data_IF_117755919564
#
_entry.id   IF_117755919564
#
_cell.length_a   1.000
_cell.length_b   1.000
_cell.length_c   1.000
_cell.angle_alpha   90.00
_cell.angle_beta   90.00
_cell.angle_gamma   90.00
#
_symmetry.space_group_name_H-M   'P 1'
#
loop_
_entity.id
_entity.type
_entity.pdbx_description
1 polymer ?
#
# COMPACT_ATOMS: atom_id res chain seq x y z
N UNK A 1 -2.06 -16.14 1.44
CA UNK A 1 -2.66 -16.70 0.38
C UNK A 1 -3.78 -15.82 -0.36
N UNK A 2 -4.76 -14.54 0.65
CA UNK A 2 -5.21 -13.83 -0.67
C UNK A 2 -4.48 -13.38 -1.92
N UNK A 3 -2.69 -12.77 -1.35
CA UNK A 3 -1.82 -12.46 -2.48
C UNK A 3 -1.92 -12.93 -3.47
N UNK A 4 -1.60 -14.22 -3.30
CA UNK A 4 -1.60 -15.35 -4.19
C UNK A 4 -2.18 -15.62 -5.28
N UNK A 5 -3.67 -15.25 -4.38
CA UNK A 5 -4.84 -15.84 -5.51
C UNK A 5 -5.17 -14.07 -6.31
N UNK A 6 -4.11 -13.06 -5.39
CA UNK A 6 -4.65 -11.84 -6.29
C UNK A 6 -3.62 -12.00 -7.50
N UNK A 7 -2.36 -11.95 -7.41
CA UNK A 7 -1.93 -12.69 -8.01
C UNK A 7 -1.76 -13.38 -9.62
N UNK A 8 -2.57 -14.59 -9.70
CA UNK A 8 -3.11 -15.44 -10.09
C UNK A 8 -4.35 -14.61 -11.00
N UNK A 9 -5.31 -14.14 -9.96
CA UNK A 9 -6.46 -13.30 -10.97
C UNK A 9 -6.09 -12.04 -12.02
N UNK A 10 -4.62 -11.41 -11.36
CA UNK A 10 -4.22 -10.47 -12.41
C UNK A 10 -3.75 -11.12 -13.67
N UNK A 11 -2.59 -12.43 -13.67
CA UNK A 11 -2.20 -12.92 -14.56
C UNK A 11 -3.50 -13.74 -15.35
N UNK A 12 -4.70 -13.96 -14.89
CA UNK A 12 -5.94 -14.10 -15.85
C UNK A 12 -6.27 -12.95 -16.12
N UNK A 13 -6.08 -11.92 -15.97
CA UNK A 13 -6.73 -10.73 -16.80
C UNK A 13 -5.39 -10.26 -17.83
N UNK A 14 -3.95 -10.50 -17.65
CA UNK A 14 -3.14 -10.49 -18.48
C UNK A 14 -3.37 -11.76 -20.00
N UNK A 15 -4.35 -12.82 -19.89
CA UNK A 15 -4.93 -13.95 -20.86
C UNK A 15 -4.05 -15.24 -20.41
N UNK A 16 -3.47 -15.18 -19.38
CA UNK A 16 -3.10 -16.46 -19.14
C UNK A 16 -4.38 -17.40 -18.67
N UNK A 17 -4.33 -18.78 -19.32
CA UNK A 17 -5.48 -19.36 -19.55
C UNK A 17 -4.95 -20.91 -18.90
N UNK A 18 -3.64 -20.86 -17.99
CA UNK A 18 -3.22 -22.38 -17.97
C UNK A 18 -3.91 -23.45 -16.76
N UNK A 19 -4.21 -22.66 -15.84
CA UNK A 19 -5.44 -23.07 -14.68
C UNK A 19 -6.50 -23.24 -15.05
N UNK A 20 -7.30 -23.17 -16.29
CA UNK A 20 -8.98 -22.75 -16.33
C UNK A 20 -9.91 -23.49 -15.61
N UNK A 21 -9.43 -24.77 -15.13
CA UNK A 21 -10.09 -25.47 -14.16
C UNK A 21 -10.76 -25.21 -12.98
N UNK A 22 -9.83 -24.15 -12.69
CA UNK A 22 -10.15 -23.73 -10.97
C UNK A 22 -10.16 -22.11 -11.36
N UNK A 23 -10.00 -21.68 -12.80
CA UNK A 23 -10.45 -20.18 -12.02
C UNK A 23 -11.03 -19.36 -11.67
N UNK A 24 -10.59 -18.49 -10.81
CA UNK A 24 -11.20 -17.31 -9.64
C UNK A 24 -11.73 -16.24 -11.10
N UNK A 25 -12.80 -15.90 -10.79
CA UNK A 25 -13.39 -14.20 -11.52
C UNK A 25 -11.97 -13.80 -11.43
N UNK A 26 -12.13 -12.99 -12.83
CA UNK A 26 -10.27 -12.15 -12.83
C UNK A 26 -11.03 -11.14 -12.37
N UNK A 27 -11.99 -10.57 -12.56
CA UNK A 27 -12.50 -9.16 -11.79
C UNK A 27 -12.73 -9.07 -10.45
N UNK A 28 -12.16 -10.24 -9.76
CA UNK A 28 -11.77 -10.05 -8.60
C UNK A 28 -10.35 -9.56 -8.29
N UNK A 29 -9.29 -9.38 -9.09
CA UNK A 29 -7.94 -9.28 -8.74
C UNK A 29 -7.75 -7.68 -8.06
N UNK A 30 -8.43 -6.28 -8.43
CA UNK A 30 -8.05 -5.46 -7.74
C UNK A 30 -9.33 -5.36 -6.58
N UNK A 31 -10.34 -5.94 -6.03
CA UNK A 31 -10.84 -6.24 -4.81
C UNK A 31 -9.54 -6.90 -3.97
N UNK A 32 -9.22 -8.43 -4.50
CA UNK A 32 -8.53 -8.81 -3.64
C UNK A 32 -6.88 -8.36 -3.53
N UNK A 33 -6.32 -7.58 -4.91
CA UNK A 33 -4.96 -7.16 -3.69
C UNK A 33 -4.82 -6.36 -2.86
N UNK A 34 -6.27 -4.76 -3.15
CA UNK A 34 -6.26 -3.61 -2.31
C UNK A 34 -7.08 -4.22 -0.92
N UNK A 35 -8.47 -4.58 -1.48
CA UNK A 35 -8.84 -4.73 -0.09
C UNK A 35 -8.56 -6.05 0.74
N UNK A 36 -8.70 -6.85 -0.27
CA UNK A 36 -7.97 -8.21 0.50
C UNK A 36 -6.64 -8.04 1.28
N UNK A 37 -5.78 -7.80 0.38
CA UNK A 37 -4.38 -8.25 0.50
C UNK A 37 -3.54 -7.05 1.59
N UNK A 38 -3.54 -5.99 1.00
CA UNK A 38 -3.42 -4.75 1.59
C UNK A 38 -4.12 -4.06 2.83
N UNK A 39 -5.01 -4.09 2.36
CA UNK A 39 -6.43 -3.78 3.58
C UNK A 39 -6.28 -4.92 4.89
N UNK A 40 -5.63 -6.01 4.49
CA UNK A 40 -5.38 -6.96 5.54
C UNK A 40 -4.29 -6.65 6.41
N UNK A 41 -3.43 -6.30 5.31
CA UNK A 41 -1.75 -5.78 6.53
C UNK A 41 -2.05 -4.50 6.98
N UNK A 42 -2.77 -3.88 6.34
CA UNK A 42 -2.67 -2.12 7.10
C UNK A 42 -2.86 -2.10 8.20
N UNK A 43 -4.59 -3.38 8.07
CA UNK A 43 -5.31 -3.16 9.38
C UNK A 43 -4.86 -4.03 10.51
N UNK A 44 -4.26 -5.24 9.93
CA UNK A 44 -2.69 -5.90 11.18
C UNK A 44 -2.24 -4.81 11.25
N UNK A 45 -1.39 -4.00 11.22
CA UNK A 45 -0.61 -3.48 11.49
C UNK A 45 -0.92 -1.95 12.35
N UNK A 46 -2.23 -1.55 12.03
CA UNK A 46 -2.55 -0.66 13.16
C UNK A 46 -3.48 -1.23 14.07
N UNK A 47 -3.67 -3.11 14.43
CA UNK A 47 -4.14 -3.71 14.97
C UNK A 47 -3.01 -3.93 16.02
N UNK A 48 -1.84 -4.31 15.55
CA UNK A 48 -1.05 -4.63 16.41
C UNK A 48 0.07 -3.48 17.00
N UNK A 49 -0.17 -2.24 16.45
CA UNK A 49 0.50 -0.95 17.28
C UNK A 49 -0.48 -0.42 18.36
N UNK A 50 -1.90 -0.63 18.30
CA UNK A 50 -2.56 -0.41 19.35
C UNK A 50 -2.73 -1.55 20.56
N UNK A 51 -2.20 -2.40 20.19
CA UNK A 51 -2.50 -3.24 21.25
C UNK A 51 -3.73 -4.19 21.84
N UNK A 52 -4.75 -3.55 21.18
CA UNK A 52 -5.97 -3.85 21.88
C UNK A 52 -6.97 -4.84 20.95
N UNK A 53 -7.85 -5.95 22.10
CA UNK A 53 -8.02 -7.06 21.70
C UNK A 53 -8.90 -7.36 20.60
N UNK A 54 -9.98 -5.98 20.70
CA UNK A 54 -10.53 -5.72 19.26
C UNK A 54 -10.32 -5.51 17.97
N UNK A 55 -9.27 -4.61 17.79
CA UNK A 55 -8.24 -4.31 16.79
C UNK A 55 -8.53 -5.25 15.87
N UNK A 56 -8.11 -6.62 16.25
CA UNK A 56 -7.64 -7.80 15.55
C UNK A 56 -9.12 -8.28 14.96
N UNK A 57 -10.54 -7.89 15.14
CA UNK A 57 -11.57 -8.16 14.97
C UNK A 57 -11.61 -7.62 13.10
N UNK A 58 -10.69 -6.28 12.86
CA UNK A 58 -10.45 -5.55 11.66
C UNK A 58 -9.99 -6.58 10.49
N UNK A 59 -8.57 -6.78 10.79
CA UNK A 59 -8.01 -7.61 10.11
C UNK A 59 -8.66 -8.76 9.60
N UNK A 60 -9.27 -9.24 10.52
CA UNK A 60 -9.98 -11.01 10.78
C UNK A 60 -11.23 -10.76 9.50
N UNK A 61 -12.38 -9.50 9.72
CA UNK A 61 -13.18 -9.48 9.03
C UNK A 61 -12.78 -8.55 7.34
N UNK A 62 -11.70 -8.69 7.26
CA UNK A 62 -11.07 -8.14 5.68
C UNK A 62 -10.66 -9.33 4.93
N UNK A 63 -10.02 -9.97 6.09
CA UNK A 63 -9.72 -11.28 5.38
C UNK A 63 -10.66 -12.89 5.01
N UNK A 64 -11.12 -12.44 5.98
CA UNK A 64 -12.97 -13.39 5.54
C UNK A 64 -13.32 -13.08 4.70
N UNK A 65 -13.67 -11.77 4.36
CA UNK A 65 -14.37 -11.29 3.45
C UNK A 65 -13.67 -10.93 1.86
N UNK A 66 -12.40 -11.13 1.88
CA UNK A 66 -11.62 -11.40 0.69
C UNK A 66 -11.71 -12.85 0.14
N UNK A 67 -11.75 -13.90 1.55
CA UNK A 67 -11.94 -15.41 0.85
C UNK A 67 -13.29 -15.41 0.73
N UNK A 68 -14.14 -15.15 0.88
CA UNK A 68 -15.95 -14.77 0.74
C UNK A 68 -15.59 -14.19 -0.97
N UNK A 69 -15.07 -13.42 -1.33
CA UNK A 69 -14.92 -13.12 -2.45
C UNK A 69 -14.11 -13.59 -3.57
N UNK A 70 -13.08 -14.50 -3.01
CA UNK A 70 -12.28 -15.35 -3.96
C UNK A 70 -13.32 -16.79 -4.50
N UNK A 71 -13.83 -17.38 -2.95
CA UNK A 71 -14.92 -18.46 -3.69
C UNK A 71 -15.49 -18.37 -4.38
N UNK A 72 -16.03 -16.95 -4.89
CA UNK A 72 -17.29 -16.52 -5.51
C UNK A 72 -18.53 -16.38 -4.61
N UNK A 73 -18.36 -16.48 -3.18
CA UNK A 73 -19.97 -16.06 -2.33
C UNK A 73 -20.78 -15.01 -3.20
N UNK A 74 -21.98 -15.27 -3.07
CA UNK A 74 -22.78 -14.19 -3.80
C UNK A 74 -22.64 -13.35 -3.21
N UNK A 75 -22.58 -11.94 -3.57
CA UNK A 75 -22.96 -10.73 -2.82
C UNK A 75 -24.00 -10.32 -1.85
N UNK A 76 -24.04 -10.15 -1.05
CA UNK A 76 -23.15 -8.98 -0.14
C UNK A 76 -21.93 -9.40 0.34
N UNK A 77 -22.12 -11.17 0.25
CA UNK A 77 -20.76 -11.44 1.82
C UNK A 77 -19.38 -11.01 1.61
N UNK A 78 -18.73 -11.33 0.82
CA UNK A 78 -17.21 -10.66 0.88
C UNK A 78 -17.27 -8.99 1.04
N UNK A 79 -18.06 -8.11 0.40
CA UNK A 79 -18.14 -6.71 -0.07
C UNK A 79 -18.23 -6.03 1.88
N UNK A 80 -19.47 -7.12 2.35
CA UNK A 80 -20.19 -6.63 2.80
C UNK A 80 -18.93 -6.54 4.66
N UNK A 81 -18.59 -7.79 4.35
CA UNK A 81 -17.45 -8.46 5.59
C UNK A 81 -15.78 -6.89 5.42
N UNK A 82 -15.75 -6.55 4.56
CA UNK A 82 -14.53 -5.92 4.13
C UNK A 82 -14.99 -4.36 4.19
N UNK A 83 -16.35 -4.11 4.00
CA UNK A 83 -17.04 -2.82 4.87
C UNK A 83 -16.57 -2.71 6.01
N UNK A 84 -17.13 -3.22 6.29
CA UNK A 84 -17.51 -3.39 8.10
C UNK A 84 -16.18 -3.87 8.54
N UNK A 85 -14.84 -4.51 7.70
CA UNK A 85 -13.48 -3.73 8.36
C UNK A 85 -12.83 -2.97 7.85
N UNK A 86 -13.36 -1.91 6.83
CA UNK A 86 -12.87 -0.74 6.45
C UNK A 86 -13.75 0.49 7.65
N UNK A 87 -14.69 0.33 8.48
CA UNK A 87 -15.43 0.98 9.35
C UNK A 87 -14.88 0.79 10.72
N UNK A 88 -14.30 -0.50 10.70
CA UNK A 88 -13.24 -0.80 11.74
C UNK A 88 -12.24 -0.74 12.03
N UNK A 89 -11.60 0.31 10.86
CA UNK A 89 -10.13 0.53 10.51
C UNK A 89 -10.35 2.28 10.85
N UNK A 90 -11.45 2.83 10.11
CA UNK A 90 -11.79 4.21 10.95
C UNK A 90 -11.57 4.29 12.23
N UNK A 91 -12.63 3.26 13.04
CA UNK A 91 -13.06 3.29 14.24
C UNK A 91 -11.13 3.53 14.92
N UNK A 92 -10.68 2.63 14.25
CA UNK A 92 -8.55 2.60 15.30
C UNK A 92 -8.48 4.08 14.65
N UNK A 93 -8.41 4.52 14.01
CA UNK A 93 -7.86 5.65 13.78
C UNK A 93 -8.06 7.25 14.34
N UNK A 94 -9.89 6.53 14.46
CA UNK A 94 -10.42 7.77 15.82
C UNK A 94 -9.87 7.16 17.05
N UNK A 95 -9.73 6.17 17.44
CA UNK A 95 -9.11 6.20 18.81
C UNK A 95 -7.55 6.95 18.98
N UNK A 96 -6.94 6.01 17.73
CA UNK A 96 -5.46 7.06 17.63
C UNK A 96 -5.72 8.45 17.34
N UNK A 97 -6.15 8.96 17.28
CA UNK A 97 -6.80 10.78 16.98
C UNK A 97 -6.61 11.13 18.57
N UNK A 98 -7.51 10.09 18.77
CA UNK A 98 -8.05 10.83 20.82
C UNK A 98 -7.22 10.76 21.42
N UNK A 99 -6.09 9.47 21.16
CA UNK A 99 -4.77 9.68 21.56
C UNK A 99 -3.46 10.47 21.47
N UNK A 100 -3.44 10.98 20.39
CA UNK A 100 -2.27 11.72 19.74
C UNK A 100 -2.95 12.52 18.09
N UNK A 101 -4.01 13.87 18.40
CA UNK A 101 -4.42 14.44 17.53
C UNK A 101 -2.75 15.18 16.75
N UNK A 102 -1.95 14.52 15.97
CA UNK A 102 -1.21 14.86 14.90
C UNK A 102 -1.66 14.64 13.36
N UNK A 103 -0.57 15.86 12.70
CA UNK A 103 -1.11 15.89 11.44
C UNK A 103 -1.33 14.42 10.55
N UNK A 104 -0.16 13.71 10.60
CA UNK A 104 0.23 12.08 10.23
C UNK A 104 -0.57 10.81 10.71
N UNK A 105 -1.37 11.42 11.38
CA UNK A 105 -2.73 10.41 12.10
C UNK A 105 -3.96 10.94 11.22
N UNK A 106 -4.03 12.22 11.28
CA UNK A 106 -5.04 13.06 10.42
C UNK A 106 -5.33 12.35 8.84
N UNK A 107 -3.99 12.29 8.19
CA UNK A 107 -3.56 11.89 6.88
C UNK A 107 -3.95 10.41 6.78
N UNK A 108 -3.52 9.89 7.76
CA UNK A 108 -3.99 8.31 8.15
C UNK A 108 -5.32 7.77 8.37
N UNK A 109 -5.69 8.19 9.00
CA UNK A 109 -7.43 8.91 8.94
C UNK A 109 -8.02 9.03 7.88
N UNK A 110 -7.69 9.94 7.20
CA UNK A 110 -8.71 10.12 5.69
C UNK A 110 -8.34 9.25 4.39
N UNK A 111 -7.03 8.72 4.40
CA UNK A 111 -7.07 7.16 3.98
C UNK A 111 -8.12 6.04 4.26
N UNK A 112 -8.17 5.68 5.74
CA UNK A 112 -9.40 4.85 6.32
C UNK A 112 -10.77 5.50 5.67
N UNK A 113 -11.28 6.65 6.11
CA UNK A 113 -12.06 6.97 5.53
C UNK A 113 -12.23 7.40 3.64
N UNK A 114 -11.35 7.33 3.05
CA UNK A 114 -11.29 7.00 1.36
C UNK A 114 -11.16 5.42 1.21
N UNK A 115 -11.23 4.44 2.10
CA UNK A 115 -11.28 2.85 1.96
C UNK A 115 -12.85 2.40 2.23
N UNK A 116 -13.06 2.98 3.71
CA UNK A 116 -14.76 2.63 4.03
C UNK A 116 -15.51 3.07 2.89
N UNK A 117 -15.45 4.80 2.36
CA UNK A 117 -16.06 5.13 1.17
C UNK A 117 -15.81 4.16 -0.39
N UNK A 118 -14.64 3.86 -0.85
CA UNK A 118 -14.81 3.16 -1.72
C UNK A 118 -15.11 1.61 -1.94
N UNK A 119 -15.47 0.83 -0.59
CA UNK A 119 -15.78 -0.46 0.05
C UNK A 119 -17.40 -0.29 -0.09
N UNK A 120 -18.24 1.20 0.79
CA UNK A 120 -19.34 1.26 0.45
C UNK A 120 -20.25 1.57 -0.90
N UNK A 121 -19.39 1.83 -1.58
CA UNK A 121 -19.82 2.29 -3.39
C UNK A 121 -19.82 0.44 -3.77
N UNK A 122 -18.55 0.05 -3.61
CA UNK A 122 -18.61 -1.86 -4.22
C UNK A 122 -20.01 -2.50 -3.28
N UNK A 123 -20.41 -2.37 -2.35
CA UNK A 123 -21.35 -2.98 -1.10
C UNK A 123 -22.63 -2.65 -1.91
N UNK A 124 -22.45 -1.82 -2.10
CA UNK A 124 -23.92 -1.14 -2.90
C UNK A 124 -23.76 -1.37 -4.60
N UNK A 125 -23.44 -1.60 -5.21
CA UNK A 125 -22.77 -2.65 -6.24
C UNK A 125 -22.37 -1.63 -7.78
N UNK A 126 -21.30 -0.76 -7.21
CA UNK A 126 -20.93 0.63 -7.98
C UNK A 126 -19.77 -0.40 -8.94
N UNK A 127 -19.93 -0.15 -10.06
CA UNK A 127 -18.35 -0.84 -11.17
C UNK A 127 -17.34 0.10 -10.46
N UNK A 128 -16.59 -1.43 -10.19
CA UNK A 128 -14.75 -1.29 -10.13
C UNK A 128 -14.23 -0.13 -10.25
N UNK A 129 -14.44 0.12 -12.00
CA UNK A 129 -13.35 1.89 -12.11
C UNK A 129 -13.89 2.82 -11.48
N UNK A 130 -15.09 3.17 -10.71
CA UNK A 130 -15.87 4.53 -10.32
C UNK A 130 -15.29 4.47 -8.26
N UNK A 131 -14.58 3.21 -8.32
CA UNK A 131 -14.79 2.74 -6.46
C UNK A 131 -13.35 2.96 -6.64
N UNK A 132 -12.48 2.92 -7.45
CA UNK A 132 -10.74 2.56 -7.53
C UNK A 132 -10.26 3.70 -7.42
N UNK A 133 -10.24 5.10 -8.18
CA UNK A 133 -9.69 6.26 -7.15
C UNK A 133 -9.63 6.21 -5.38
N UNK A 134 -10.79 5.99 -4.66
CA UNK A 134 -11.14 5.77 -3.64
C UNK A 134 -10.30 4.57 -2.55
N UNK A 135 -9.94 3.48 -3.72
CA UNK A 135 -9.22 2.78 -3.41
C UNK A 135 -7.42 2.78 -3.54
N UNK A 136 -7.47 4.10 -4.61
CA UNK A 136 -5.83 4.57 -4.71
C UNK A 136 -5.84 5.53 -3.90
N UNK A 137 -6.65 6.49 -3.17
CA UNK A 137 -7.03 7.86 -2.11
C UNK A 137 -6.23 6.69 -1.02
N UNK A 138 -6.91 5.91 -0.94
CA UNK A 138 -6.96 5.12 0.52
C UNK A 138 -5.17 4.92 0.54
N UNK A 139 -4.53 3.78 -0.02
CA UNK A 139 -3.46 3.46 0.01
C UNK A 139 -2.37 4.60 -0.27
N UNK A 140 -2.65 5.86 -1.11
CA UNK A 140 -2.09 6.66 -1.03
C UNK A 140 -1.28 8.08 0.56
N UNK A 141 -3.06 7.63 0.65
CA UNK A 141 -2.75 8.80 1.76
C UNK A 141 -2.64 8.41 3.05
N UNK A 142 -2.68 6.55 3.33
CA UNK A 142 -2.06 5.81 4.23
C UNK A 142 -0.45 6.14 4.67
N UNK A 143 -0.04 5.88 3.30
CA UNK A 143 1.58 5.86 3.16
C UNK A 143 2.27 7.25 3.11
N UNK A 144 1.42 8.18 2.75
CA UNK A 144 2.05 9.50 2.98
C UNK A 144 1.90 10.12 4.26
N UNK A 145 0.58 9.78 4.97
CA UNK A 145 0.36 10.05 6.49
C UNK A 145 1.52 9.01 7.32
N UNK A 146 2.31 7.98 7.01
CA UNK A 146 3.32 7.16 7.50
C UNK A 146 4.62 7.68 7.36
N UNK A 147 4.74 8.45 5.97
CA UNK A 147 5.84 9.00 5.60
C UNK A 147 6.05 10.48 5.75
N UNK A 148 5.03 11.32 6.40
CA UNK A 148 4.98 12.14 7.34
C UNK A 148 5.21 11.92 8.69
N UNK A 149 4.59 10.94 9.45
CA UNK A 149 5.55 10.69 10.49
C UNK A 149 6.87 10.64 10.88
N UNK A 150 7.58 10.01 9.93
CA UNK A 150 8.81 9.46 9.69
C UNK A 150 9.70 10.71 9.46
N UNK A 151 9.45 11.46 8.80
CA UNK A 151 10.01 12.75 8.64
C UNK A 151 9.16 13.80 9.32
N UNK A 152 8.99 13.72 10.79
CA UNK A 152 8.56 15.03 11.23
C UNK A 152 9.63 15.49 12.11
N UNK A 153 10.64 14.97 12.34
CA UNK A 153 11.95 15.54 12.94
C UNK A 153 12.54 16.43 11.73
N UNK A 154 12.37 16.41 10.92
CA UNK A 154 13.43 17.04 9.72
C UNK A 154 12.14 18.42 9.06
N UNK A 155 10.59 18.12 9.51
CA UNK A 155 10.20 19.43 8.46
C UNK A 155 9.98 20.39 9.66
N UNK A 156 10.96 21.13 10.00
CA UNK A 156 10.52 22.59 11.18
C UNK A 156 10.21 23.52 10.37
N UNK A 157 10.39 23.72 9.14
CA UNK A 157 9.83 24.77 8.53
C UNK A 157 8.44 24.81 8.01
N UNK A 158 7.57 25.74 8.44
CA UNK A 158 5.84 26.24 8.24
C UNK A 158 5.61 25.98 6.59
N UNK A 159 6.37 26.49 6.01
CA UNK A 159 5.68 25.92 4.17
C UNK A 159 6.20 24.42 3.67
N UNK A 160 7.12 23.63 4.28
CA UNK A 160 7.44 22.23 3.74
C UNK A 160 6.15 21.61 4.59
N UNK A 161 5.64 21.99 5.71
CA UNK A 161 4.03 21.58 6.33
C UNK A 161 2.99 21.64 5.54
N UNK A 162 2.86 23.43 5.31
CA UNK A 162 1.54 23.78 4.44
C UNK A 162 1.63 22.82 2.64
N UNK A 163 2.60 22.92 2.20
CA UNK A 163 3.08 22.22 1.20
C UNK A 163 2.52 20.92 1.40
N UNK A 164 2.78 19.63 1.77
CA UNK A 164 2.61 18.47 2.32
C UNK A 164 0.63 18.92 2.41
N UNK A 165 0.17 19.54 3.60
CA UNK A 165 -1.31 19.80 3.34
C UNK A 165 -1.95 19.79 1.93
N UNK A 166 -1.54 21.01 1.45
CA UNK A 166 -1.87 21.18 0.19
C UNK A 166 -2.18 19.60 -0.72
N UNK A 167 -1.43 19.56 -0.56
CA UNK A 167 -1.13 18.27 -1.74
C UNK A 167 -2.42 16.85 -1.04
N UNK A 168 -2.23 17.05 0.05
CA UNK A 168 -3.86 15.87 0.62
C UNK A 168 -4.60 16.54 0.43
N UNK A 169 -5.11 17.86 0.84
CA UNK A 169 -6.31 18.48 0.04
C UNK A 169 -6.42 18.23 -1.24
N UNK A 170 -5.61 18.84 -1.87
CA UNK A 170 -6.13 18.47 -3.81
C UNK A 170 -5.96 16.87 -3.98
N UNK A 171 -5.85 15.88 -3.40
CA UNK A 171 -5.87 14.63 -3.51
C UNK A 171 -7.38 14.56 -3.21
N UNK A 172 -8.00 14.82 -2.08
CA UNK A 172 -9.29 15.05 -1.34
C UNK A 172 -9.99 15.26 -1.89
N UNK A 173 -9.54 16.78 -2.85
CA UNK A 173 -11.06 16.74 -3.89
C UNK A 173 -10.43 16.12 -5.05
N UNK A 174 -10.15 16.33 -5.76
CA UNK A 174 -9.83 14.74 -6.76
C UNK A 174 -10.71 13.90 -6.33
N UNK A 175 -10.86 13.38 -4.84
CA UNK A 175 -11.60 11.96 -4.84
C UNK A 175 -13.17 12.17 -4.79
N UNK A 176 -13.34 13.63 -3.90
CA UNK A 176 -14.73 13.89 -3.95
C UNK A 176 -15.11 14.49 -5.21
N UNK A 177 -14.50 14.85 -6.27
CA UNK A 177 -15.05 15.60 -7.83
C UNK A 177 -15.00 13.81 -8.47
N UNK A 178 -14.26 12.96 -8.06
CA UNK A 178 -14.40 11.91 -9.13
C UNK A 178 -15.86 11.37 -8.74
N UNK A 179 -16.72 11.54 -7.61
CA UNK A 179 -18.05 10.95 -7.55
C UNK A 179 -19.25 11.86 -8.66
N UNK A 180 -18.87 12.35 -9.14
CA UNK A 180 -19.85 13.65 -9.93
C UNK A 180 -19.06 13.34 -11.32
N UNK A 181 -17.72 13.44 -11.64
CA UNK A 181 -17.03 13.60 -12.41
C UNK A 181 -15.62 12.84 -12.47
N UNK A 182 -15.86 11.68 -13.20
CA UNK A 182 -14.27 10.98 -13.30
C UNK A 182 -13.31 11.17 -13.57
N UNK A 183 -13.90 11.51 -14.97
CA UNK A 183 -12.19 12.43 -15.66
C UNK A 183 -12.37 13.59 -14.34
N UNK A 184 -12.82 14.64 -14.32
CA UNK A 184 -12.30 16.04 -13.71
C UNK A 184 -11.47 15.33 -12.93
N UNK A 185 -12.46 14.48 -11.10
CA UNK A 185 -11.70 14.00 -10.57
C UNK A 185 -10.26 13.24 -10.54
N UNK A 186 -10.45 12.86 -11.53
CA UNK A 186 -8.92 12.05 -11.73
C UNK A 186 -7.74 12.79 -12.50
N UNK A 187 -8.37 13.69 -12.89
CA UNK A 187 -7.05 14.81 -13.65
C UNK A 187 -7.19 15.70 -12.14
N UNK A 188 -7.54 15.98 -11.31
CA UNK A 188 -7.60 16.71 -9.74
C UNK A 188 -6.40 15.78 -9.17
N UNK A 189 -6.92 14.53 -9.10
CA UNK A 189 -6.23 13.78 -8.32
C UNK A 189 -4.97 13.71 -9.02
N UNK A 190 -4.78 13.58 -10.26
CA UNK A 190 -3.78 13.23 -11.15
C UNK A 190 -2.38 14.60 -10.31
N UNK A 191 -3.33 15.20 -10.42
CA UNK A 191 -2.08 17.19 -9.67
C UNK A 191 -2.09 16.25 -8.22
N UNK A 192 -2.51 15.90 -7.57
CA UNK A 192 -2.23 16.26 -6.46
C UNK A 192 -1.15 14.91 -6.08
N UNK A 193 -1.33 14.28 -6.70
CA UNK A 193 -0.44 12.49 -6.78
C UNK A 193 1.37 13.28 -7.58
N UNK A 194 1.34 14.01 -8.90
CA UNK A 194 2.50 14.56 -9.17
C UNK A 194 2.71 15.81 -8.10
N UNK A 195 2.32 16.66 -7.32
CA UNK A 195 2.52 17.44 -6.35
C UNK A 195 2.84 16.54 -4.95
N UNK A 196 1.98 15.64 -4.66
CA UNK A 196 2.87 14.84 -3.31
C UNK A 196 3.98 14.02 -3.81
N UNK A 197 4.00 13.15 -5.15
CA UNK A 197 5.47 13.15 -5.06
C UNK A 197 6.43 13.69 -5.34
N UNK A 198 6.75 15.06 -6.13
CA UNK A 198 7.47 16.15 -6.09
C UNK A 198 7.56 16.47 -4.86
N UNK A 199 7.10 16.64 -3.94
CA UNK A 199 6.92 16.56 -2.22
C UNK A 199 7.96 16.09 -1.96
N UNK A 200 7.52 14.88 -2.13
CA UNK A 200 7.97 13.62 -1.36
C UNK A 200 9.81 13.73 -1.73
N UNK A 201 10.10 13.55 -2.96
CA UNK A 201 11.77 13.87 -3.33
C UNK A 201 11.89 14.80 -3.40
N UNK A 202 11.51 15.67 -2.97
CA UNK A 202 12.17 17.17 -2.40
C UNK A 202 12.26 17.09 -0.68
N UNK A 203 11.42 16.48 -0.26
CA UNK A 203 11.54 16.84 1.75
C UNK A 203 11.36 15.68 2.40
N UNK A 204 11.21 14.33 1.86
CA UNK A 204 11.16 13.23 2.91
C UNK A 204 12.66 13.19 3.01
N UNK A 205 12.76 12.38 4.04
CA UNK A 205 13.83 11.29 5.05
C UNK A 205 14.94 10.53 3.65
N UNK A 206 14.27 10.46 3.06
CA UNK A 206 14.50 8.98 1.84
C UNK A 206 15.87 9.74 0.82
N UNK A 207 15.60 10.63 0.54
CA UNK A 207 16.63 11.44 -0.36
C UNK A 207 18.45 12.00 0.39
N UNK A 208 18.49 12.01 2.03
CA UNK A 208 20.09 11.50 2.55
C UNK A 208 19.79 10.28 2.97
N UNK A 209 18.85 9.58 3.53
CA UNK A 209 18.97 8.43 3.82
C UNK A 209 19.98 7.40 2.72
N UNK A 210 19.43 7.71 1.07
CA UNK A 210 19.88 6.95 0.22
C UNK A 210 21.48 6.82 -0.09
N UNK A 211 22.09 7.72 0.94
CA UNK A 211 23.72 8.17 0.55
C UNK A 211 24.38 6.78 1.72
N UNK A 212 23.18 6.80 2.75
CA UNK A 212 23.96 6.10 4.04
C UNK A 212 24.18 4.14 3.22
N UNK A 213 24.98 3.30 4.32
CA UNK A 213 24.81 1.70 3.93
C UNK A 213 23.91 1.12 4.17
N UNK A 214 23.85 -0.04 3.92
CA UNK A 214 23.19 -1.68 4.34
C UNK A 214 21.32 -0.85 4.39
N UNK A 215 20.78 -1.28 5.31
CA UNK A 215 18.91 -1.68 5.18
C UNK A 215 18.36 -0.05 4.93
N UNK A 216 18.93 1.43 5.26
CA UNK A 216 18.68 2.00 5.39
C UNK A 216 18.78 3.06 3.73
N UNK A 217 19.79 2.66 2.95
CA UNK A 217 20.01 2.76 1.51
C UNK A 217 19.12 1.88 1.11
N UNK A 218 18.97 0.68 0.84
CA UNK A 218 17.87 -0.01 0.48
C UNK A 218 16.53 0.77 0.59
N UNK A 219 15.69 0.74 1.67
CA UNK A 219 14.85 1.22 1.60
C UNK A 219 14.44 2.76 1.15
N UNK A 220 15.47 3.58 0.89
CA UNK A 220 15.58 4.96 0.30
C UNK A 220 15.38 4.59 -0.70
N UNK A 221 16.08 3.67 -1.56
CA UNK A 221 16.47 3.65 -3.16
C UNK A 221 14.64 3.07 -3.25
N UNK A 222 14.13 2.72 -2.69
CA UNK A 222 12.90 1.76 -3.03
C UNK A 222 11.15 2.95 -2.51
N UNK A 223 11.60 3.53 -1.82
CA UNK A 223 10.98 5.07 -1.38
C UNK A 223 11.21 6.12 -2.69
N UNK A 224 12.52 6.52 -3.17
CA UNK A 224 12.68 7.52 -4.02
C UNK A 224 12.18 6.83 -5.63
N UNK A 225 12.16 5.58 -5.56
CA UNK A 225 11.91 4.88 -7.20
C UNK A 225 10.04 4.59 -7.13
N UNK A 226 9.57 4.28 -5.59
CA UNK A 226 8.12 4.73 -5.73
C UNK A 226 7.36 6.18 -5.83
N UNK A 227 8.19 7.12 -5.62
CA UNK A 227 7.59 8.52 -5.39
C UNK A 227 8.23 8.82 -7.11
N UNK A 228 9.25 8.44 -7.52
CA UNK A 228 8.73 8.80 -9.55
C UNK A 228 7.61 7.93 -9.94
N UNK A 229 7.43 6.83 -9.56
CA UNK A 229 6.04 6.35 -10.05
C UNK A 229 4.98 6.71 -9.93
N UNK A 230 4.47 7.81 -8.56
CA UNK A 230 3.91 8.40 -8.41
C UNK A 230 3.67 9.87 -8.85
N UNK A 231 4.77 10.13 -9.62
CA UNK A 231 4.55 11.17 -10.44
C UNK A 231 4.76 10.79 -12.16
N UNK A 232 4.99 9.70 -12.38
CA UNK A 232 4.68 8.83 -13.87
C UNK A 232 3.16 8.99 -13.49
N UNK A 233 2.14 8.13 -12.54
CA UNK A 233 0.93 7.92 -12.29
C UNK A 233 -0.15 8.76 -12.39
N UNK A 234 0.07 10.29 -11.43
CA UNK A 234 -0.49 11.11 -11.82
C UNK A 234 -0.33 12.14 -12.84
N UNK A 235 0.81 12.15 -14.05
CA UNK A 235 1.03 12.14 -14.76
C UNK A 235 -0.20 11.80 -16.10
N UNK A 236 0.23 10.64 -15.61
CA UNK A 236 -0.85 9.97 -16.69
C UNK A 236 -2.58 10.60 -16.35
N UNK A 237 -2.87 10.47 -15.68
CA UNK A 237 -4.31 10.90 -14.89
C UNK A 237 -4.43 12.15 -15.51
N UNK A 238 -3.57 13.43 -15.26
CA UNK A 238 -3.64 14.86 -15.41
C UNK A 238 -3.84 14.87 -17.36
N UNK A 239 -3.08 13.69 -17.85
CA UNK A 239 -3.18 13.58 -19.36
C UNK A 239 -4.15 12.95 -19.98
N UNK A 240 -4.55 11.85 -19.70
CA UNK A 240 -5.73 10.73 -20.41
C UNK A 240 -7.20 11.06 -19.52
N UNK A 241 -6.97 11.53 -18.23
CA UNK A 241 -8.13 11.32 -17.37
C UNK A 241 -8.56 9.98 -16.53
N UNK A 242 -9.24 9.60 -16.44
CA UNK A 242 -10.03 8.20 -16.07
C UNK A 242 -10.52 7.23 -17.25
N UNK A 243 -10.00 6.46 -17.80
CA UNK A 243 -10.39 5.51 -18.68
C UNK A 243 -11.15 4.52 -17.51
N UNK A 244 -12.61 3.76 -17.98
CA UNK A 244 -12.77 3.01 -17.26
C UNK A 244 -12.57 1.18 -17.51
N UNK A 245 -11.84 1.20 -18.64
CA UNK A 245 -11.34 0.04 -18.68
C UNK A 245 -9.68 -0.06 -20.05
N UNK A 246 -8.87 -1.02 -20.17
CA UNK A 246 -8.55 -0.89 -21.17
C UNK A 246 -6.58 -0.87 -20.93
N UNK A 247 -5.85 -0.25 -21.73
CA UNK A 247 -4.62 -0.71 -21.53
C UNK A 247 -3.96 0.79 -20.67
N UNK A 248 -4.81 1.89 -21.25
CA UNK A 248 -4.41 3.17 -20.33
C UNK A 248 -4.80 2.96 -19.06
N UNK A 249 -6.16 2.64 -18.49
CA UNK A 249 -6.10 2.04 -16.81
C UNK A 249 -5.08 1.43 -16.17
N UNK A 250 -5.06 0.26 -17.39
CA UNK A 250 -3.64 -0.72 -16.69
C UNK A 250 -2.66 -0.18 -16.26
N UNK A 251 -2.19 0.58 -17.17
CA UNK A 251 -0.96 1.52 -16.87
C UNK A 251 -1.22 2.42 -15.69
N UNK A 252 -2.36 3.38 -15.38
CA UNK A 252 -2.34 4.10 -14.39
C UNK A 252 -2.86 3.58 -13.09
N UNK A 253 -3.33 2.25 -13.28
CA UNK A 253 -3.40 1.26 -12.03
C UNK A 253 -2.19 0.63 -11.61
N UNK A 254 -1.24 0.52 -12.78
CA UNK A 254 -0.10 -0.45 -12.42
C UNK A 254 1.24 0.57 -11.92
N UNK A 255 1.75 1.95 -12.20
CA UNK A 255 2.16 2.43 -11.86
C UNK A 255 2.08 3.27 -10.16
N UNK A 256 1.08 2.63 -10.39
CA UNK A 256 0.43 3.93 -8.97
C UNK A 256 0.55 2.33 -7.66
N UNK A 257 -0.31 1.50 -8.01
CA UNK A 257 -0.13 0.14 -7.35
C UNK A 257 0.74 -0.69 -7.37
N UNK A 258 1.81 -0.92 -7.96
CA UNK A 258 3.14 -1.71 -8.08
C UNK A 258 3.96 -0.62 -8.03
N UNK A 259 4.11 0.66 -8.84
CA UNK A 259 5.45 1.28 -9.05
C UNK A 259 5.48 1.98 -7.38
N UNK A 260 4.24 2.66 -7.06
CA UNK A 260 4.64 3.00 -5.66
C UNK A 260 4.07 2.68 -4.17
N UNK A 261 2.95 1.89 -4.35
CA UNK A 261 2.73 1.36 -3.09
C UNK A 261 3.48 -0.60 -3.29
N UNK A 262 3.90 -1.12 -4.00
CA UNK A 262 4.65 -2.56 -3.65
C UNK A 262 6.39 -1.98 -3.64
N UNK A 263 6.39 -0.64 -4.24
CA UNK A 263 8.00 -0.27 -3.65
C UNK A 263 7.91 -0.10 -2.33
N UNK A 264 7.15 0.49 -1.72
CA UNK A 264 6.39 0.96 -0.31
C UNK A 264 6.69 -0.10 0.45
N UNK A 265 5.84 -1.45 0.28
CA UNK A 265 6.18 -3.03 0.81
C UNK A 265 7.35 -3.42 0.95
N UNK A 266 8.02 -2.77 -0.20
CA UNK A 266 9.63 -3.76 0.00
C UNK A 266 10.24 -3.17 0.55
N UNK A 267 10.37 -1.57 0.81
CA UNK A 267 11.09 -0.66 1.65
C UNK A 267 10.75 -1.13 3.14
N UNK A 268 9.77 -1.35 3.35
CA UNK A 268 9.27 -1.54 4.97
C UNK A 268 8.69 -3.21 5.39
N UNK A 269 8.98 -3.79 4.42
CA UNK A 269 8.81 -5.36 5.07
C UNK A 269 9.97 -5.80 5.50
N UNK A 270 11.67 -5.65 5.45
CA UNK A 270 12.43 -5.75 6.70
C UNK A 270 11.80 -5.31 7.85
N UNK A 271 11.41 -4.18 8.22
CA UNK A 271 10.77 -3.58 9.46
C UNK A 271 9.73 -3.82 9.95
N UNK A 272 8.72 -3.48 8.98
CA UNK A 272 7.33 -4.27 9.46
C UNK A 272 7.08 -5.67 9.83
N UNK A 273 7.46 -6.59 8.82
CA UNK A 273 7.23 -7.97 9.72
C UNK A 273 8.07 -8.30 10.77
N UNK A 274 8.99 -8.16 11.00
CA UNK A 274 9.56 -8.48 12.36
C UNK A 274 8.50 -7.84 13.75
N UNK A 275 8.14 -6.57 13.57
CA UNK A 275 7.02 -6.29 13.89
C UNK A 275 5.61 -6.90 14.36
N UNK A 276 5.06 -7.32 13.41
CA UNK A 276 3.78 -8.47 13.59
C UNK A 276 3.93 -9.97 13.65
N UNK A 277 5.23 -10.18 13.10
CA UNK A 277 5.12 -11.41 13.18
C UNK A 277 6.39 -12.35 14.23
N UNK A 278 6.72 -11.63 15.15
CA UNK A 278 7.91 -11.42 15.86
C UNK A 278 8.96 -12.22 15.82
N UNK A 279 9.55 -11.84 14.35
CA UNK A 279 10.71 -12.57 13.90
C UNK A 279 11.66 -11.24 13.35
N UNK A 280 13.13 -11.90 13.64
CA UNK A 280 14.07 -10.48 13.17
C UNK A 280 14.18 -10.94 11.43
N UNK A 281 14.38 -10.16 10.65
CA UNK A 281 14.86 -10.89 9.29
C UNK A 281 16.45 -9.66 8.79
N UNK A 282 17.40 -10.40 9.10
CA UNK A 282 18.25 -9.70 8.38
C UNK A 282 18.42 -9.27 7.58
N UNK A 283 19.16 -8.05 7.05
CA UNK A 283 19.41 -7.50 5.72
C UNK A 283 20.39 -8.45 4.86
N UNK A 284 20.09 -8.39 3.36
CA UNK A 284 20.96 -8.78 2.56
C UNK A 284 20.86 -7.93 0.95
N UNK A 285 22.04 -7.88 0.49
CA UNK A 285 21.71 -7.25 -0.44
C UNK A 285 21.18 -7.73 -1.93
N UNK A 286 20.74 -8.85 -1.34
CA UNK A 286 19.96 -10.30 -2.64
C UNK A 286 18.29 -9.44 -2.28
N UNK A 287 18.16 -8.47 -1.54
CA UNK A 287 16.66 -7.92 -1.72
C UNK A 287 16.47 -6.67 -2.98
N UNK A 288 17.69 -5.98 -3.69
CA UNK A 288 17.79 -5.51 -4.50
C UNK A 288 17.48 -6.38 -5.93
N UNK A 289 17.22 -7.46 -6.19
CA UNK A 289 17.35 -8.25 -7.11
C UNK A 289 15.97 -8.20 -7.58
N UNK A 290 15.07 -8.57 -7.00
CA UNK A 290 13.66 -8.72 -6.89
C UNK A 290 13.11 -6.92 -7.27
N UNK A 291 13.42 -6.10 -6.37
CA UNK A 291 13.31 -4.54 -6.81
C UNK A 291 13.79 -4.40 -8.33
N UNK A 292 15.16 -4.81 -8.23
CA UNK A 292 15.35 -4.36 -9.81
C UNK A 292 14.55 -5.04 -10.99
N UNK A 293 13.99 -6.31 -10.49
CA UNK A 293 13.02 -6.98 -11.49
C UNK A 293 11.91 -5.95 -11.71
N UNK A 294 11.33 -5.86 -10.55
CA UNK A 294 9.85 -5.15 -10.37
C UNK A 294 9.87 -3.87 -11.11
N UNK A 295 10.81 -3.13 -11.20
CA UNK A 295 10.63 -1.71 -11.93
C UNK A 295 11.04 -1.90 -12.94
N UNK A 296 12.38 -2.63 -13.59
CA UNK A 296 12.36 -3.01 -14.96
C UNK A 296 11.26 -3.47 -16.32
N UNK A 297 10.76 -4.34 -15.21
CA UNK A 297 9.25 -5.23 -15.58
C UNK A 297 8.07 -3.80 -15.95
N UNK A 298 8.00 -3.54 -14.62
CA UNK A 298 7.02 -2.41 -14.44
C UNK A 298 6.99 -1.33 -16.13
N UNK A 299 8.39 -0.65 -16.35
CA UNK A 299 8.45 0.03 -17.71
C UNK A 299 8.20 -0.83 -18.57
N UNK A 300 8.73 -2.04 -18.55
CA UNK A 300 8.33 -2.60 -19.70
C UNK A 300 7.08 -3.08 -20.01
N UNK A 301 5.95 -2.95 -19.08
CA UNK A 301 4.71 -3.13 -18.80
C UNK A 301 3.77 -1.96 -19.60
N UNK A 302 4.54 -0.54 -18.92
CA UNK A 302 3.54 0.33 -19.21
C UNK A 302 4.25 1.11 -20.42
N UNK A 303 5.27 1.02 -20.79
CA UNK A 303 6.18 0.69 -22.35
C UNK A 303 4.60 0.42 -23.23
N UNK A 304 4.54 -1.30 -22.91
CA UNK A 304 3.68 -1.95 -23.62
C UNK A 304 2.19 -1.89 -23.71
N UNK A 305 1.32 -0.83 -22.53
CA UNK A 305 0.51 -0.41 -22.34
C UNK A 305 0.12 1.28 -23.67
N UNK A 306 1.20 1.93 -23.49
CA UNK A 306 1.17 2.92 -23.87
C UNK A 306 0.91 3.68 -25.66
N UNK A 307 2.22 2.00 -25.76
CA UNK A 307 2.70 1.67 -27.29
C UNK A 307 2.55 0.92 -27.42
N UNK A 308 1.05 0.12 -27.72
CA UNK A 308 0.07 -1.48 -27.80
C UNK A 308 0.91 -2.64 -27.66
N UNK A 309 2.35 -3.28 -27.11
CA UNK A 309 3.42 -3.81 -27.65
C UNK A 309 2.80 -4.92 -26.54
N UNK A 310 1.51 -5.99 -27.42
CA UNK A 310 1.32 -6.54 -26.16
C UNK A 310 2.49 -7.68 -25.35
N UNK A 311 3.52 -8.04 -26.16
CA UNK A 311 4.60 -8.81 -26.20
C UNK A 311 5.32 -8.73 -24.42
N UNK A 312 5.79 -7.17 -24.84
CA UNK A 312 5.70 -6.32 -23.60
C UNK A 312 4.87 -5.91 -22.08
N UNK A 313 3.94 -6.39 -22.64
CA UNK A 313 2.76 -6.13 -21.22
C UNK A 313 2.69 -7.17 -21.04
N UNK A 314 3.25 -8.23 -21.29
CA UNK A 314 2.75 -9.47 -21.02
C UNK A 314 4.09 -10.02 -20.23
N UNK A 315 4.92 -10.27 -20.88
CA UNK A 315 6.28 -10.50 -20.20
C UNK A 315 6.73 -9.64 -18.75
N UNK A 316 6.08 -7.65 -19.01
CA UNK A 316 6.15 -7.38 -17.67
C UNK A 316 5.64 -7.59 -16.63
N UNK A 317 4.20 -8.03 -16.98
CA UNK A 317 2.98 -8.49 -15.82
C UNK A 317 3.75 -9.96 -15.61
N UNK A 318 4.26 -10.96 -15.95
CA UNK A 318 4.50 -11.76 -15.44
C UNK A 318 5.51 -11.74 -14.27
N UNK A 319 6.59 -11.02 -14.59
CA UNK A 319 7.94 -10.58 -14.09
C UNK A 319 7.62 -9.64 -13.24
N UNK A 320 6.63 -9.08 -13.02
CA UNK A 320 5.88 -8.10 -12.34
C UNK A 320 5.61 -9.07 -10.62
N UNK A 321 4.54 -9.89 -11.35
CA UNK A 321 4.24 -11.30 -10.50
C UNK A 321 5.55 -11.72 -9.94
N UNK A 322 6.13 -12.54 -10.87
CA UNK A 322 7.69 -13.01 -10.44
C UNK A 322 8.21 -12.06 -9.20
N UNK A 323 8.88 -11.08 -9.27
CA UNK A 323 9.32 -9.74 -8.33
C UNK A 323 8.59 -10.14 -7.07
N UNK A 324 7.25 -9.71 -7.24
CA UNK A 324 7.17 -10.17 -5.83
C UNK A 324 7.20 -11.40 -4.88
N UNK A 325 6.68 -12.36 -5.54
CA UNK A 325 7.72 -14.09 -5.74
C UNK A 325 8.86 -14.16 -4.82
N UNK A 326 9.61 -13.76 -5.72
CA UNK A 326 11.28 -13.83 -5.08
C UNK A 326 11.95 -12.57 -4.26
N UNK A 327 10.64 -11.99 -3.92
CA UNK A 327 10.82 -11.24 -2.69
C UNK A 327 10.77 -12.00 -1.52
N UNK A 328 9.52 -12.50 -1.53
CA UNK A 328 8.74 -12.84 -0.81
C UNK A 328 10.08 -13.80 -0.38
N UNK A 329 10.28 -14.76 -1.44
CA UNK A 329 11.71 -16.08 -1.02
C UNK A 329 12.84 -15.53 -0.67
N UNK A 330 13.28 -14.34 -0.90
CA UNK A 330 14.56 -13.95 -0.27
C UNK A 330 14.01 -13.45 0.92
N UNK A 331 13.08 -13.12 1.42
CA UNK A 331 12.63 -12.66 3.08
C UNK A 331 12.76 -13.92 3.44
N UNK A 332 12.13 -15.01 3.21
CA UNK A 332 12.04 -16.10 3.87
C UNK A 332 13.58 -16.83 3.65
N UNK A 333 14.33 -16.90 2.80
CA UNK A 333 15.49 -17.26 2.60
C UNK A 333 16.27 -16.23 3.99
N UNK A 334 16.40 -15.27 4.03
CA UNK A 334 16.77 -14.27 5.02
C UNK A 334 16.74 -14.70 6.60
N UNK A 335 15.70 -14.92 6.69
CA UNK A 335 15.49 -15.82 8.00
C UNK A 335 15.70 -17.23 8.37
N UNK A 336 15.27 -18.01 7.42
CA UNK A 336 16.51 -19.42 7.53
C UNK A 336 17.64 -19.21 7.89
N UNK A 337 18.31 -18.30 7.03
CA UNK A 337 20.07 -18.16 7.15
C UNK A 337 20.30 -17.45 8.43
N UNK A 338 19.16 -16.84 9.27
CA UNK A 338 19.75 -16.17 10.24
C UNK A 338 20.19 -16.58 11.59
N UNK A 339 21.35 -16.48 12.20
CA UNK A 339 22.09 -17.36 13.25
C UNK A 339 21.13 -17.35 14.24
N UNK A 340 21.53 -18.21 15.34
CA UNK A 340 20.61 -18.56 16.23
C UNK A 340 20.84 -17.30 17.05
N UNK A 341 19.77 -16.77 17.92
CA UNK A 341 19.79 -15.52 18.67
C UNK A 341 20.83 -16.17 20.07
N UNK A 342 22.07 -15.53 20.60
CA UNK A 342 22.52 -15.54 21.82
C UNK A 342 21.79 -16.28 22.52
N UNK A 343 21.81 -17.41 23.74
CA UNK A 343 20.96 -17.38 24.88
C UNK A 343 20.60 -16.21 25.70
N UNK A 344 21.32 -15.63 25.85
CA UNK A 344 21.03 -14.08 26.85
C UNK A 344 20.89 -12.62 26.47
N UNK A 345 20.18 -12.49 25.11
CA UNK A 345 19.77 -11.69 24.72
C UNK A 345 18.41 -10.85 25.88
N UNK A 346 18.42 -10.08 26.34
CA UNK A 346 17.67 -9.50 27.26
C UNK A 346 16.37 -9.24 26.49
N UNK A 347 15.00 -9.92 26.97
CA UNK A 347 13.74 -9.87 26.76
C UNK A 347 13.37 -8.16 25.50
N UNK A 348 13.25 -8.29 24.77
CA UNK A 348 12.86 -7.50 24.00
C UNK A 348 11.94 -6.52 24.34
N UNK A 349 12.34 -5.38 25.33
CA UNK A 349 11.38 -4.51 26.00
C UNK A 349 10.43 -4.43 25.21
N UNK A 350 8.91 -4.57 25.36
CA UNK A 350 8.34 -4.32 25.18
C UNK A 350 7.87 -2.66 25.79
N UNK A 351 7.83 -1.68 24.89
CA UNK A 351 7.77 -0.26 25.33
C UNK A 351 6.58 -0.50 26.36
N UNK A 352 6.19 -0.48 27.40
CA UNK A 352 5.24 -0.30 28.43
C UNK A 352 5.45 1.21 28.48
N UNK A 353 3.79 1.56 28.11
CA UNK A 353 3.93 2.93 27.91
C UNK A 353 3.35 3.69 29.44
N UNK A 354 3.43 2.66 30.37
CA UNK A 354 2.52 3.46 32.14
C UNK A 354 4.19 3.77 33.04
N UNK A 355 4.32 4.91 32.94
CA UNK A 355 5.09 5.84 33.79
C UNK A 355 5.04 5.70 34.88
N UNK A 356 6.32 5.23 35.63
CA UNK A 356 7.12 6.02 36.00
C UNK A 356 6.94 5.57 37.45
N UNK A 357 6.92 4.55 38.45
CA UNK A 357 7.06 4.23 39.65
C UNK A 357 7.79 3.10 40.72
N UNK A 358 9.32 3.10 40.36
CA UNK A 358 10.37 2.87 41.05
C UNK A 358 10.41 3.72 42.68
N UNK A 359 10.31 3.48 43.72
CA UNK A 359 10.45 3.90 44.89
C UNK A 359 11.49 2.60 45.12
N UNK A 360 12.83 2.79 45.26
CA UNK A 360 13.81 2.05 46.04
C UNK A 360 13.66 2.28 47.34
N UNK A 361 14.19 1.44 48.45
CA UNK A 361 14.01 1.74 49.76
C UNK A 361 15.06 2.44 50.57
N UNK A 362 14.71 3.48 51.37
CA UNK A 362 15.95 3.26 52.81
C UNK A 362 15.32 4.62 53.67
#
# INVERSE_FOLDING_TARGET
>A
MVLMAGLWTGLLRLGWNGLAAIAPNPSVHGPLMVCGFLGTLISLERAVALNRRWTYAVPALVGLGAFAALLGIAPPGGPLLITLGSAGLVIIFGVVLSIQAAPFAVVMAAGAVAWAVGNGLWLTGWPIPYLTPWWLGFLVLTIAGERLELSRMMQHASYVRYGFMTCIVVLGLGLACSLVSLDTGARILGAGLVALGGWLIAYDIARHTVTHAGLPRFMAVCLLMGYGWLLVGGGLMLTYGWPTAGLLYDAMLHTVFVGFVFSMIFAHAPVIFPSVLDIDIPYRPLFYGPVALLHLSLVARIVGDLWPYATLRLIGGWSNAAAILLFLGATAYSIIQAPPSPPDAPPKESLDLDGGRSLAPR
#
